data_IF_585069458612
#
_entry.id   IF_585069458612
#
_cell.length_a   1.000
_cell.length_b   1.000
_cell.length_c   1.000
_cell.angle_alpha   90.00
_cell.angle_beta   90.00
_cell.angle_gamma   90.00
#
_symmetry.space_group_name_H-M   'P 1'
#
loop_
_entity.id
_entity.type
_entity.pdbx_description
1 polymer ?
#
# COMPACT_ATOMS: atom_id res chain seq x y z
N UNK A 1 -9.67 -10.65 7.08
CA UNK A 1 -8.57 -10.90 8.01
C UNK A 1 -7.28 -10.19 7.46
N UNK A 2 -6.61 -9.97 8.48
CA UNK A 2 -5.65 -8.66 8.08
C UNK A 2 -4.09 -9.45 8.69
N UNK A 3 -3.46 -10.18 7.38
CA UNK A 3 -2.44 -11.06 7.77
C UNK A 3 -1.32 -10.50 8.60
N UNK A 4 -1.14 -10.90 9.61
CA UNK A 4 0.13 -10.04 10.58
C UNK A 4 1.32 -10.34 9.42
N UNK A 5 1.58 -11.14 9.06
CA UNK A 5 3.01 -11.39 8.21
C UNK A 5 3.27 -10.26 7.16
N UNK A 6 2.37 -9.71 6.70
CA UNK A 6 3.05 -8.26 5.89
C UNK A 6 3.32 -7.19 7.02
N UNK A 7 2.74 -7.29 7.89
CA UNK A 7 3.14 -6.33 8.88
C UNK A 7 4.27 -6.33 9.69
N UNK A 8 4.92 -7.50 9.81
CA UNK A 8 6.05 -7.54 10.71
C UNK A 8 7.05 -8.04 9.39
N UNK A 9 6.85 -8.12 8.46
CA UNK A 9 7.63 -8.32 6.62
C UNK A 9 7.39 -6.79 5.93
N UNK A 10 7.73 -5.60 6.02
CA UNK A 10 7.19 -4.77 5.14
C UNK A 10 7.46 -4.43 3.66
N UNK A 11 9.03 -5.22 3.65
CA UNK A 11 9.52 -5.65 2.25
C UNK A 11 8.92 -6.47 1.59
N UNK A 12 8.16 -7.68 1.74
CA UNK A 12 7.81 -8.52 1.55
C UNK A 12 6.38 -8.75 0.54
N UNK A 13 6.19 -8.66 -0.62
CA UNK A 13 5.02 -8.43 -1.38
C UNK A 13 4.36 -10.08 -1.44
N UNK A 14 5.08 -10.92 -1.16
CA UNK A 14 4.37 -12.21 -1.34
C UNK A 14 5.34 -13.60 -0.53
N UNK A 15 4.71 -14.44 0.00
CA UNK A 15 5.30 -15.79 0.82
C UNK A 15 4.40 -16.79 -0.02
N UNK A 16 5.12 -17.74 0.71
CA UNK A 16 4.70 -19.11 0.27
C UNK A 16 4.26 -20.61 0.94
N UNK A 17 2.81 -20.42 1.50
CA UNK A 17 2.42 -21.57 2.62
C UNK A 17 2.33 -22.70 2.18
N UNK A 18 2.97 -24.01 2.88
CA UNK A 18 3.19 -25.32 2.74
C UNK A 18 1.47 -25.39 3.37
N UNK A 19 1.00 -26.77 3.33
CA UNK A 19 -0.45 -27.41 3.90
C UNK A 19 0.01 -27.01 5.39
N UNK A 20 0.85 -27.51 5.94
CA UNK A 20 1.62 -27.56 7.18
C UNK A 20 1.62 -26.34 8.24
N UNK A 21 1.56 -25.52 7.46
CA UNK A 21 1.63 -23.76 8.09
C UNK A 21 2.80 -23.48 7.44
N UNK A 22 3.90 -23.85 7.24
CA UNK A 22 5.03 -23.26 7.02
C UNK A 22 5.08 -21.98 5.94
N UNK A 23 6.22 -20.70 6.01
CA UNK A 23 6.01 -20.01 5.05
C UNK A 23 7.37 -19.70 4.58
N UNK A 24 7.20 -19.58 3.05
CA UNK A 24 8.65 -19.28 2.63
C UNK A 24 8.65 -18.16 2.05
N UNK A 25 9.96 -17.82 1.49
CA UNK A 25 10.06 -15.91 0.55
C UNK A 25 10.15 -16.58 -0.50
N UNK A 26 10.44 -17.91 -0.95
CA UNK A 26 9.84 -18.42 -2.42
C UNK A 26 9.57 -19.55 -3.12
N UNK A 27 8.85 -19.87 -3.71
CA UNK A 27 8.23 -20.42 -4.01
C UNK A 27 8.76 -21.96 -4.48
N UNK A 28 10.22 -21.94 -5.00
CA UNK A 28 11.02 -23.26 -4.97
C UNK A 28 11.50 -23.89 -3.15
N UNK A 29 11.85 -22.73 -2.41
CA UNK A 29 11.67 -23.54 -1.10
C UNK A 29 10.49 -24.41 -0.47
N UNK A 30 9.51 -23.32 -0.85
CA UNK A 30 8.04 -24.23 -0.34
C UNK A 30 7.65 -25.07 -0.90
N UNK A 31 8.40 -25.17 -2.51
CA UNK A 31 7.83 -26.76 -2.96
C UNK A 31 8.94 -28.12 -2.60
N UNK A 32 10.26 -27.60 -2.17
CA UNK A 32 11.43 -28.45 -1.89
C UNK A 32 11.03 -28.92 -0.28
N UNK A 33 10.10 -28.00 0.21
CA UNK A 33 9.60 -28.40 1.97
C UNK A 33 8.37 -30.07 1.83
N UNK A 34 7.28 -29.52 0.33
CA UNK A 34 6.07 -29.89 0.46
C UNK A 34 6.71 -31.03 -0.46
N UNK A 35 7.56 -31.14 -0.70
CA UNK A 35 8.19 -32.79 -1.78
C UNK A 35 8.98 -33.72 -0.51
N UNK A 36 9.83 -32.85 -0.17
CA UNK A 36 10.67 -33.65 1.09
C UNK A 36 10.01 -34.29 1.89
N UNK A 37 9.07 -33.56 2.29
CA UNK A 37 7.89 -33.63 3.49
C UNK A 37 7.09 -34.97 3.20
N UNK A 38 7.52 -36.14 3.65
CA UNK A 38 6.50 -37.24 4.15
C UNK A 38 5.58 -36.84 4.29
N UNK A 39 5.04 -36.21 5.57
CA UNK A 39 3.95 -36.26 6.30
C UNK A 39 3.16 -35.12 5.41
N UNK A 40 3.16 -34.51 4.22
CA UNK A 40 2.61 -33.73 3.71
C UNK A 40 1.86 -34.75 2.19
N UNK A 41 0.79 -34.82 2.47
CA UNK A 41 0.13 -36.10 0.79
C UNK A 41 -0.26 -35.07 0.15
N UNK A 42 -0.78 -33.72 0.00
CA UNK A 42 -1.16 -33.12 -0.84
C UNK A 42 -0.05 -32.05 -1.67
N UNK A 43 0.64 -32.28 -0.85
CA UNK A 43 2.32 -31.54 -1.27
C UNK A 43 1.98 -29.94 -2.05
N UNK A 44 1.30 -29.19 -0.98
CA UNK A 44 0.28 -28.29 -1.99
C UNK A 44 1.35 -26.95 -1.42
N UNK A 45 1.28 -25.85 -2.48
CA UNK A 45 1.75 -24.81 -1.88
C UNK A 45 0.90 -23.64 -2.56
N UNK A 46 0.68 -22.92 -1.60
CA UNK A 46 -0.45 -21.53 -1.39
C UNK A 46 0.29 -20.69 -2.18
N UNK A 47 0.67 -19.50 -2.85
CA UNK A 47 0.88 -18.75 -2.96
C UNK A 47 0.00 -17.29 -1.87
N UNK A 48 0.86 -16.86 -1.27
CA UNK A 48 -0.38 -15.72 -0.41
C UNK A 48 0.70 -14.06 -0.78
N UNK A 49 -0.40 -13.03 -2.10
CA UNK A 49 0.39 -12.09 -2.18
C UNK A 49 -0.50 -11.07 -0.75
N UNK A 50 0.71 -9.97 -0.94
CA UNK A 50 0.09 -8.66 -0.52
C UNK A 50 -1.20 -8.53 -0.65
N UNK A 51 -2.14 -8.47 0.02
CA UNK A 51 -3.03 -8.09 -0.66
C UNK A 51 -2.76 -6.05 -0.93
N UNK A 52 -2.52 -5.79 -2.40
CA UNK A 52 -2.54 -4.45 -2.57
C UNK A 52 -3.19 -3.64 -2.16
N UNK A 53 -2.44 -2.85 -1.32
CA UNK A 53 -3.19 -1.77 -0.18
C UNK A 53 -3.65 -0.87 -1.73
N UNK A 54 -4.95 -0.88 -1.58
CA UNK A 54 -6.22 0.05 -2.29
C UNK A 54 -5.61 1.20 -1.85
N UNK A 55 -4.46 1.97 -2.07
CA UNK A 55 -4.16 3.31 -2.23
C UNK A 55 -5.55 3.87 -2.73
N UNK A 56 -6.98 3.50 -2.29
CA UNK A 56 -8.11 4.31 -2.79
C UNK A 56 -7.42 5.97 -2.98
N UNK A 57 -7.08 5.85 -4.39
CA UNK A 57 -7.00 7.85 -4.48
C UNK A 57 -8.12 8.21 -4.57
N UNK A 58 -7.81 9.28 -3.29
CA UNK A 58 -8.75 9.76 -2.76
C UNK A 58 -9.13 10.92 -4.00
N UNK A 59 -10.46 10.83 -4.23
CA UNK A 59 -11.16 11.46 -4.96
C UNK A 59 -10.83 13.20 -4.97
N UNK A 60 -11.02 13.70 -5.46
CA UNK A 60 -10.92 15.60 -5.95
C UNK A 60 -11.95 15.80 -5.17
N UNK A 61 -13.02 15.33 -4.87
CA UNK A 61 -14.17 16.27 -3.32
C UNK A 61 -13.32 15.41 -2.57
N UNK A 62 -12.81 14.37 -2.11
CA UNK A 62 -12.54 14.27 -0.97
C UNK A 62 -11.37 14.83 -0.01
N UNK A 63 -10.48 15.38 -0.96
CA UNK A 63 -9.13 16.06 -0.80
C UNK A 63 -9.53 17.27 -0.38
N UNK A 64 -10.37 17.77 -1.76
CA UNK A 64 -10.92 19.58 -1.29
C UNK A 64 -11.61 19.62 0.06
N UNK A 65 -12.39 18.67 0.43
CA UNK A 65 -13.29 18.44 1.80
C UNK A 65 -12.08 18.39 3.35
N UNK A 66 -10.90 17.94 2.87
CA UNK A 66 -9.85 17.98 3.88
C UNK A 66 -9.06 19.36 3.70
N UNK A 67 -8.54 19.95 2.73
CA UNK A 67 -8.25 21.15 2.39
C UNK A 67 -8.11 21.93 3.25
N UNK A 68 -9.51 22.76 4.03
CA UNK A 68 -9.34 23.58 5.35
C UNK A 68 -8.72 23.21 6.71
N UNK A 69 -8.50 21.77 6.79
CA UNK A 69 -8.25 20.94 7.99
C UNK A 69 -6.46 20.74 7.79
N UNK A 70 -5.97 20.73 6.60
CA UNK A 70 -4.38 20.63 6.22
C UNK A 70 -3.64 21.57 6.85
N UNK A 71 -2.90 21.46 7.45
CA UNK A 71 -1.31 22.23 7.95
C UNK A 71 -0.45 22.12 6.69
N UNK A 72 0.77 23.07 6.87
CA UNK A 72 1.49 23.40 5.87
C UNK A 72 1.91 22.33 5.17
N UNK A 73 2.87 21.09 5.43
CA UNK A 73 3.79 20.25 5.60
C UNK A 73 2.89 19.40 4.99
N UNK A 74 1.06 19.10 5.36
CA UNK A 74 0.63 18.07 4.38
C UNK A 74 -0.14 18.99 3.11
N UNK A 75 -0.72 19.79 3.67
CA UNK A 75 -1.16 20.77 1.89
C UNK A 75 0.28 20.50 0.79
N UNK A 76 1.64 21.02 1.16
CA UNK A 76 2.47 20.80 0.28
C UNK A 76 2.59 19.58 -0.22
N UNK A 77 2.60 18.34 0.41
CA UNK A 77 2.96 16.86 -0.13
C UNK A 77 1.56 16.23 -0.89
N UNK A 78 0.53 17.41 -0.44
CA UNK A 78 -0.49 16.65 -1.80
C UNK A 78 -0.60 17.67 -2.97
N UNK A 79 0.13 18.88 -2.77
CA UNK A 79 0.57 19.50 -3.81
C UNK A 79 1.15 18.99 -4.71
N UNK A 80 2.44 18.52 -4.16
CA UNK A 80 3.66 18.02 -4.81
C UNK A 80 3.22 16.42 -5.94
N UNK A 81 2.34 16.02 -4.94
CA UNK A 81 2.07 14.71 -5.35
C UNK A 81 0.58 15.01 -6.73
N UNK A 82 -0.01 15.77 -6.63
CA UNK A 82 -0.95 16.12 -7.59
C UNK A 82 -0.37 16.96 -8.54
N UNK A 83 1.18 17.16 -8.58
CA UNK A 83 1.59 17.89 -9.92
C UNK A 83 2.67 17.21 -10.18
N UNK A 84 2.90 15.69 -9.35
CA UNK A 84 3.97 14.48 -10.63
C UNK A 84 2.64 13.92 -11.04
N UNK A 85 1.61 13.73 -10.88
CA UNK A 85 1.01 13.04 -11.69
C UNK A 85 0.42 13.38 -13.56
N UNK A 86 0.63 12.62 -13.98
CA UNK A 86 0.22 12.72 -15.39
C UNK A 86 -0.96 13.54 -15.97
N UNK A 87 -1.88 13.70 -14.99
CA UNK A 87 -3.17 14.55 -14.76
C UNK A 87 -3.56 15.34 -13.89
N UNK A 88 -2.60 16.71 -13.53
CA UNK A 88 -3.18 17.13 -12.62
C UNK A 88 -4.25 17.64 -12.32
N UNK A 89 -5.26 17.66 -11.48
CA UNK A 89 -6.49 17.55 -11.27
C UNK A 89 -6.60 19.77 -10.55
N UNK A 90 -6.32 20.17 -11.78
CA UNK A 90 -6.05 21.78 -11.40
C UNK A 90 -7.39 22.09 -10.26
N UNK A 91 -8.24 22.13 -10.19
CA UNK A 91 -9.78 22.27 -8.96
C UNK A 91 -8.73 21.74 -7.46
N UNK A 92 -7.66 20.67 -7.45
CA UNK A 92 -7.48 20.46 -6.46
C UNK A 92 -5.75 21.00 -6.06
N UNK A 93 -5.36 21.26 -7.13
CA UNK A 93 -3.69 22.28 -7.21
C UNK A 93 -4.28 23.89 -6.72
N UNK A 94 -5.19 24.26 -7.11
CA UNK A 94 -5.74 25.65 -6.78
C UNK A 94 -6.34 25.75 -5.29
N UNK A 95 -6.84 24.79 -5.18
CA UNK A 95 -7.21 24.65 -3.34
C UNK A 95 -6.30 24.71 -2.71
N UNK A 96 -5.27 23.62 -2.86
CA UNK A 96 -4.09 23.49 -1.95
C UNK A 96 -2.87 24.56 -1.95
N UNK A 97 -3.10 25.54 -3.21
CA UNK A 97 -1.82 26.30 -3.39
C UNK A 97 -2.50 27.42 -2.12
N UNK A 98 -4.26 27.63 -2.70
CA UNK A 98 -4.36 29.12 -1.33
C UNK A 98 -4.38 28.65 -0.32
N UNK A 99 -4.55 27.48 0.14
CA UNK A 99 -4.45 26.95 1.60
C UNK A 99 -3.18 27.41 2.25
N UNK A 100 -1.69 26.88 1.40
CA UNK A 100 -0.92 27.19 1.82
C UNK A 100 -0.16 28.59 1.71
N UNK A 101 -0.72 28.85 0.76
CA UNK A 101 -0.58 30.97 1.26
C UNK A 101 -1.38 31.45 2.20
N UNK A 102 -2.43 30.36 2.63
CA UNK A 102 -2.86 31.58 3.83
C UNK A 102 -1.93 31.22 4.82
N UNK A 103 -1.91 29.94 4.80
CA UNK A 103 -0.97 29.00 6.00
C UNK A 103 0.66 30.04 6.09
N UNK A 104 1.10 30.23 5.18
CA UNK A 104 2.45 31.26 4.94
C UNK A 104 2.17 32.47 5.46
N UNK A 105 0.71 33.02 5.75
CA UNK A 105 0.66 34.39 5.58
C UNK A 105 -0.11 34.79 7.03
N UNK A 106 -0.19 33.22 7.54
CA UNK A 106 -0.59 33.37 9.31
C UNK A 106 0.72 33.36 10.21
#
# INVERSE_FOLDING_TARGET
>A
MSDTFFKDHPNVNEYFQTSDGHRFYTENLAKNHAFSTKTLSDKSVTKVERPAETVTKESANDILAKVAEMDLDTAQEYLDNENAADKPRKTVVDALSKKIEELNQA
#
